data_IF_531304447773
#
_entry.id   IF_531304447773
#
_cell.length_a   1.000
_cell.length_b   1.000
_cell.length_c   1.000
_cell.angle_alpha   90.00
_cell.angle_beta   90.00
_cell.angle_gamma   90.00
#
_symmetry.space_group_name_H-M   'P 1'
#
loop_
_entity.id
_entity.type
_entity.pdbx_description
1 polymer ?
#
# COMPACT_ATOMS: atom_id res chain seq x y z
N UNK A 1 -13.39 -4.49 16.50
CA UNK A 1 -12.39 -3.36 16.71
C UNK A 1 -13.46 -2.89 15.78
N UNK A 2 -13.05 -1.49 15.56
CA UNK A 2 -13.87 -0.45 14.25
C UNK A 2 -12.76 -0.05 13.66
N UNK A 3 -13.68 0.24 11.95
CA UNK A 3 -12.44 0.54 11.20
C UNK A 3 -11.42 1.87 11.39
N UNK A 4 -11.98 2.71 12.56
CA UNK A 4 -11.01 3.33 12.70
C UNK A 4 -9.88 2.67 13.55
N UNK A 5 -10.40 2.01 14.70
CA UNK A 5 -9.15 1.11 15.33
C UNK A 5 -8.60 0.39 14.56
N UNK A 6 -8.73 -0.44 13.57
CA UNK A 6 -8.08 -1.15 12.51
C UNK A 6 -6.76 -0.02 12.13
N UNK A 7 -7.03 1.42 11.49
CA UNK A 7 -6.34 1.93 10.61
C UNK A 7 -5.32 2.29 11.66
N UNK A 8 -5.94 2.85 13.07
CA UNK A 8 -4.78 3.24 13.75
C UNK A 8 -4.07 2.01 13.86
N UNK A 9 -3.77 0.88 14.46
CA UNK A 9 -3.48 -0.20 14.37
C UNK A 9 -2.68 -0.35 13.39
N UNK A 10 -3.04 -0.50 12.04
CA UNK A 10 -2.04 -0.80 10.85
C UNK A 10 -1.00 0.67 10.90
N UNK A 11 -1.91 1.50 11.24
CA UNK A 11 -0.39 2.81 10.89
C UNK A 11 0.37 2.99 12.24
N UNK A 12 0.31 2.22 13.62
CA UNK A 12 1.20 2.04 14.43
C UNK A 12 1.98 0.75 14.13
N UNK A 13 2.08 0.18 12.78
CA UNK A 13 2.74 -1.27 13.15
C UNK A 13 4.23 -0.87 13.41
N UNK A 14 4.46 -0.08 12.18
CA UNK A 14 5.99 0.17 11.96
C UNK A 14 6.41 1.76 12.15
N UNK A 15 7.43 2.00 12.72
CA UNK A 15 7.72 2.96 13.07
C UNK A 15 9.61 3.67 12.46
N UNK A 16 10.00 2.53 11.56
CA UNK A 16 11.40 2.22 11.50
C UNK A 16 11.33 1.18 10.09
N UNK A 17 10.54 1.58 9.38
CA UNK A 17 10.69 0.82 7.74
C UNK A 17 10.49 1.51 6.78
N UNK A 18 10.75 0.86 5.45
CA UNK A 18 10.43 2.09 4.19
C UNK A 18 8.78 2.23 4.02
N UNK A 19 8.25 1.88 4.62
CA UNK A 19 6.65 2.55 5.24
C UNK A 19 6.70 3.54 5.86
N UNK A 20 7.76 3.95 6.48
CA UNK A 20 7.65 4.84 7.72
C UNK A 20 8.57 6.18 6.80
N UNK A 21 9.73 5.79 6.32
CA UNK A 21 10.41 6.29 5.12
C UNK A 21 9.72 6.70 4.61
N UNK A 22 8.48 6.68 3.09
CA UNK A 22 8.40 7.15 2.35
C UNK A 22 6.99 8.09 3.25
N UNK A 23 6.49 7.71 4.14
CA UNK A 23 5.19 8.52 5.05
C UNK A 23 4.05 7.67 4.87
N UNK A 24 3.76 6.63 4.04
CA UNK A 24 2.83 5.78 3.64
C UNK A 24 1.45 5.64 4.90
N UNK A 25 0.48 6.12 4.54
CA UNK A 25 -0.21 6.02 5.88
C UNK A 25 -1.89 5.75 5.40
N UNK A 26 -2.24 4.28 5.93
CA UNK A 26 -3.63 3.45 5.62
C UNK A 26 -4.99 4.66 6.05
N UNK A 27 -5.29 4.69 4.68
CA UNK A 27 -6.49 5.91 4.69
C UNK A 27 -7.96 5.71 5.03
N UNK A 28 -8.12 4.84 4.68
CA UNK A 28 -9.60 3.73 4.41
C UNK A 28 -9.36 2.09 4.74
N UNK A 29 -10.46 1.65 5.09
CA UNK A 29 -10.63 0.01 5.44
C UNK A 29 -11.88 -0.13 5.22
N UNK A 30 -12.47 -1.25 4.18
CA UNK A 30 -13.79 -1.79 4.05
C UNK A 30 -13.38 -3.19 4.10
N UNK A 31 -14.82 -3.88 3.79
CA UNK A 31 -14.81 -5.18 3.82
C UNK A 31 -14.06 -5.83 3.29
N UNK A 32 -13.51 -5.77 1.69
CA UNK A 32 -12.96 -6.25 0.97
C UNK A 32 -11.43 -5.24 0.56
N UNK A 33 -11.38 -4.47 0.68
CA UNK A 33 -10.09 -3.39 0.57
C UNK A 33 -9.64 -2.38 1.04
N UNK A 34 -8.64 -2.18 1.30
CA UNK A 34 -7.49 -1.45 1.47
C UNK A 34 -7.31 -0.04 0.88
N UNK A 35 -7.34 0.55 1.70
CA UNK A 35 -6.76 2.36 0.44
C UNK A 35 -5.31 2.59 1.64
N UNK A 36 -4.14 3.14 0.57
CA UNK A 36 -3.17 4.28 1.73
C UNK A 36 -2.47 5.00 0.82
N UNK A 37 -2.02 5.81 1.36
CA UNK A 37 -1.49 7.38 1.03
C UNK A 37 -0.28 7.38 1.02
N UNK A 38 0.50 8.40 0.31
CA UNK A 38 1.97 8.64 0.13
C UNK A 38 1.56 10.24 -0.14
N UNK A 39 2.84 10.75 0.49
CA UNK A 39 2.76 12.14 -0.03
C UNK A 39 3.99 12.65 -1.17
N UNK A 40 3.61 13.53 -2.15
CA UNK A 40 5.05 13.47 -2.86
C UNK A 40 5.28 14.43 -2.83
N UNK A 41 6.81 14.77 -2.66
CA UNK A 41 7.64 15.19 -2.29
C UNK A 41 9.01 15.30 -2.66
N UNK A 42 10.08 15.74 -2.70
CA UNK A 42 11.27 15.48 -2.90
C UNK A 42 12.03 14.31 -2.63
N UNK A 43 11.86 14.16 -0.95
CA UNK A 43 12.39 12.50 -1.32
C UNK A 43 11.95 11.60 -1.42
N UNK A 44 10.59 11.53 -2.66
CA UNK A 44 10.61 10.38 -3.62
C UNK A 44 10.76 10.77 -4.76
N UNK A 45 10.96 11.65 -5.56
CA UNK A 45 11.22 12.14 -6.58
C UNK A 45 12.28 10.94 -7.79
N UNK A 46 12.16 11.47 -8.67
CA UNK A 46 13.07 10.98 -9.63
C UNK A 46 13.86 12.29 -10.06
N UNK A 47 15.22 11.94 -11.04
CA UNK A 47 15.95 12.95 -11.12
C UNK A 47 15.16 14.63 -11.92
N UNK A 48 14.09 14.48 -12.73
CA UNK A 48 13.21 15.44 -13.09
C UNK A 48 12.21 16.15 -12.55
N UNK A 49 12.17 15.59 -11.15
CA UNK A 49 11.26 16.39 -10.12
C UNK A 49 9.87 15.82 -9.98
N UNK A 50 9.50 14.72 -10.53
CA UNK A 50 8.51 14.15 -11.01
C UNK A 50 8.17 12.56 -9.59
N UNK A 51 7.42 12.25 -9.21
CA UNK A 51 7.18 10.77 -8.27
C UNK A 51 8.06 9.91 -9.09
N UNK A 52 8.80 9.13 -8.59
CA UNK A 52 9.56 7.75 -8.66
C UNK A 52 8.85 6.75 -8.62
N UNK A 53 9.04 6.16 -10.08
CA UNK A 53 8.23 4.78 -10.47
C UNK A 53 8.11 3.82 -9.27
N UNK A 54 9.57 4.01 -8.42
CA UNK A 54 9.60 2.72 -7.66
C UNK A 54 8.96 3.13 -6.08
N UNK A 55 8.54 4.56 -5.96
CA UNK A 55 7.65 5.04 -4.71
C UNK A 55 6.54 4.07 -4.85
N UNK A 56 6.08 4.05 -6.21
CA UNK A 56 4.78 3.79 -6.59
C UNK A 56 4.23 2.66 -6.88
N UNK A 57 5.11 1.68 -7.05
CA UNK A 57 5.26 0.38 -6.72
C UNK A 57 5.77 -0.07 -5.25
N UNK A 58 6.16 0.67 -4.57
CA UNK A 58 6.73 0.41 -3.10
C UNK A 58 5.02 0.78 -2.33
N UNK A 59 4.49 1.31 -2.69
CA UNK A 59 2.94 1.95 -2.22
C UNK A 59 2.11 0.57 -2.41
N UNK A 60 1.96 0.46 -4.03
CA UNK A 60 1.05 -1.01 -4.46
C UNK A 60 1.28 -2.29 -3.66
N UNK A 61 3.07 -2.39 -3.37
CA UNK A 61 3.03 -3.53 -2.85
C UNK A 61 3.00 -3.60 -1.22
N UNK A 62 3.15 -2.79 -0.67
CA UNK A 62 2.39 -2.22 0.54
C UNK A 62 0.73 -2.44 0.95
N UNK A 63 0.44 -2.18 0.34
CA UNK A 63 -1.25 -1.49 0.44
C UNK A 63 -1.60 -3.31 -0.01
N UNK A 64 -1.24 -3.72 -1.16
CA UNK A 64 -1.58 -5.00 -1.57
C UNK A 64 -1.42 -6.51 -0.59
N UNK A 65 0.21 -6.17 0.07
CA UNK A 65 0.75 -7.21 0.81
C UNK A 65 -0.06 -7.39 2.35
N UNK A 66 -0.76 -5.72 3.06
CA UNK A 66 -0.81 -5.29 3.79
C UNK A 66 -2.70 -6.37 3.95
N UNK A 67 -3.39 -6.06 3.01
CA UNK A 67 -4.47 -6.58 2.09
C UNK A 67 -4.94 -7.48 2.29
N UNK A 68 -3.94 -8.41 2.03
CA UNK A 68 -3.70 -9.99 1.67
C UNK A 68 -3.70 -10.67 3.01
N UNK A 69 -2.61 -9.90 4.13
CA UNK A 69 -2.71 -10.01 5.46
C UNK A 69 -4.13 -9.94 6.21
N UNK A 70 -4.73 -9.24 6.34
CA UNK A 70 -5.66 -9.08 7.06
C UNK A 70 -7.19 -9.42 6.45
N UNK A 71 -7.29 -9.54 5.28
CA UNK A 71 -8.12 -10.56 4.81
C UNK A 71 -8.07 -11.76 4.73
N UNK A 72 -7.19 -12.39 4.84
CA UNK A 72 -7.03 -13.86 5.14
C UNK A 72 -7.66 -14.43 6.28
N UNK A 73 -7.79 -15.90 6.53
CA UNK A 73 -8.32 -15.92 7.51
C UNK A 73 -7.43 -16.84 8.05
N UNK A 74 -7.02 -16.45 9.24
CA UNK A 74 -5.70 -16.57 10.10
C UNK A 74 -4.45 -15.42 9.88
N UNK A 75 -3.98 -16.15 10.74
CA UNK A 75 -2.65 -15.72 10.89
C UNK A 75 -1.21 -15.81 9.83
N UNK A 76 -1.38 -15.79 8.82
CA UNK A 76 -0.95 -16.36 7.67
C UNK A 76 0.15 -14.83 7.27
N UNK A 77 1.51 -14.88 7.40
CA UNK A 77 2.39 -14.08 6.58
C UNK A 77 2.01 -13.78 5.19
N UNK A 78 2.13 -12.69 4.56
CA UNK A 78 2.07 -12.90 3.12
C UNK A 78 3.24 -11.92 1.93
N UNK A 79 3.99 -12.19 1.40
CA UNK A 79 5.05 -12.03 0.45
C UNK A 79 4.32 -11.92 -0.83
N UNK A 80 4.73 -10.55 -1.70
CA UNK A 80 4.71 -10.41 -2.94
C UNK A 80 5.33 -11.05 -3.49
N UNK A 81 4.70 -12.36 -4.73
CA UNK A 81 5.42 -12.59 -5.98
C UNK A 81 5.70 -12.22 -6.94
N UNK A 82 4.57 -11.68 -7.31
CA UNK A 82 4.75 -10.72 -9.13
C UNK A 82 4.15 -9.12 -9.01
N UNK A 83 4.38 -8.32 -9.12
CA UNK A 83 4.17 -6.98 -8.91
C UNK A 83 3.89 -6.46 -10.36
N UNK A 84 2.89 -5.86 -11.35
CA UNK A 84 2.93 -5.15 -12.91
C UNK A 84 1.86 -3.81 -12.76
N UNK A 85 3.08 -2.92 -13.26
CA UNK A 85 3.01 -1.31 -12.91
C UNK A 85 2.84 -0.94 -13.97
N UNK A 86 1.87 -0.02 -15.29
CA UNK A 86 1.88 0.83 -15.88
C UNK A 86 1.73 2.36 -15.26
N UNK A 87 2.81 3.15 -15.44
CA UNK A 87 2.67 4.74 -15.51
C UNK A 87 2.34 5.19 -15.67
N UNK A 88 0.92 6.33 -16.14
CA UNK A 88 0.07 6.61 -17.01
C UNK A 88 0.77 8.37 -17.17
N UNK A 89 0.58 8.64 -15.73
CA UNK A 89 0.58 10.26 -15.31
C UNK A 89 1.72 10.33 -14.41
N UNK A 90 2.10 11.71 -14.53
CA UNK A 90 3.52 11.95 -13.94
C UNK A 90 2.97 12.79 -12.46
N UNK A 91 3.24 12.84 -11.40
CA UNK A 91 3.09 13.82 -10.26
C UNK A 91 3.88 14.51 -9.58
N UNK A 92 3.65 15.67 -9.36
CA UNK A 92 4.93 16.38 -8.76
C UNK A 92 4.39 16.98 -7.25
N UNK A 93 3.27 16.52 -6.79
CA UNK A 93 3.21 17.40 -5.37
C UNK A 93 1.73 16.64 -4.76
N UNK A 94 1.44 16.92 -3.65
CA UNK A 94 0.31 16.15 -3.19
C UNK A 94 0.40 15.11 -2.75
N UNK A 95 -0.89 14.32 -2.92
CA UNK A 95 -0.14 12.46 -2.15
C UNK A 95 -0.78 11.69 -3.39
N UNK A 96 -0.49 10.78 -3.72
CA UNK A 96 -1.11 9.44 -4.40
C UNK A 96 -1.74 8.40 -3.52
N UNK A 97 -2.87 7.91 -4.07
CA UNK A 97 -3.30 7.02 -3.12
C UNK A 97 -3.49 5.70 -3.68
N UNK A 98 -3.52 4.63 -3.04
CA UNK A 98 -3.27 3.12 -3.74
C UNK A 98 -4.72 2.64 -3.06
N UNK A 99 -5.50 1.69 -3.56
CA UNK A 99 -6.52 0.80 -3.17
C UNK A 99 -6.07 -0.86 -4.06
N UNK A 100 -6.27 -1.67 -2.81
CA UNK A 100 -6.25 -2.51 -2.89
C UNK A 100 -7.70 -3.28 -3.13
N UNK A 101 -8.07 -4.25 -3.75
CA UNK A 101 -9.34 -5.05 -3.50
C UNK A 101 -8.92 -6.68 -4.22
N UNK A 102 -9.35 -7.20 -3.46
CA UNK A 102 -9.20 -8.83 -3.66
C UNK A 102 -9.71 -9.17 -5.86
N UNK A 103 -9.67 -9.61 -6.09
CA UNK A 103 -9.38 -10.25 -7.18
C UNK A 103 -9.99 -11.63 -7.58
N UNK A 104 -8.66 -12.80 -6.30
CA UNK A 104 -8.72 -13.80 -6.24
C UNK A 104 -8.12 -14.15 -5.26
N UNK A 105 -8.97 -14.74 -3.87
CA UNK A 105 -8.48 -15.25 -3.09
C UNK A 105 -8.56 -16.58 -2.53
N UNK A 106 -7.42 -17.68 -3.09
CA UNK A 106 -6.87 -18.82 -2.99
C UNK A 106 -6.48 -19.38 -1.26
N UNK A 107 -6.46 -20.39 -1.09
CA UNK A 107 -6.05 -21.17 0.11
C UNK A 107 -3.96 -20.87 -0.33
N UNK A 108 -3.38 -20.52 -1.26
CA UNK A 108 -2.12 -20.21 -1.26
C UNK A 108 -1.53 -19.60 -1.92
N UNK A 109 -2.10 -18.87 -2.80
CA UNK A 109 -2.37 -17.74 -3.92
C UNK A 109 -3.20 -16.83 -3.86
N UNK A 110 -3.41 -15.22 -3.64
CA UNK A 110 -4.63 -14.34 -3.99
C UNK A 110 -3.70 -13.22 -5.34
N UNK A 111 -4.81 -12.93 -5.65
CA UNK A 111 -4.54 -11.68 -6.80
C UNK A 111 -5.32 -10.61 -6.04
N UNK A 112 -4.33 -9.40 -6.32
CA UNK A 112 -5.30 -7.86 -5.52
C UNK A 112 -5.11 -7.04 -6.29
#
# INVERSE_FOLDING_TARGET
>A
MSKKDMLNFLNGLSTTSLINTLNIEYSEIGENYLVAKMPVNSSVYQPDGILHGGATAALAETVGSTAARIFSNGNNQSRGIELSINHIRSVSKGYVYAKAKALHMGKSTQLW
#
